data_IF_223308087815
#
_entry.id   IF_223308087815
#
_cell.length_a   1.000
_cell.length_b   1.000
_cell.length_c   1.000
_cell.angle_alpha   90.00
_cell.angle_beta   90.00
_cell.angle_gamma   90.00
#
_symmetry.space_group_name_H-M   'P 1'
#
loop_
_entity.id
_entity.type
_entity.pdbx_description
1 polymer ?
#
# COMPACT_ATOMS: atom_id res chain seq x y z
N UNK A 1 37.57 12.85 11.84
CA UNK A 1 36.84 13.07 11.28
C UNK A 1 35.51 11.89 11.48
N UNK A 2 33.81 12.38 11.33
CA UNK A 2 32.84 11.71 11.37
C UNK A 2 31.71 12.15 10.05
N UNK A 3 31.95 11.85 9.28
CA UNK A 3 30.74 12.19 7.59
C UNK A 3 29.35 12.00 8.27
N UNK A 4 29.09 13.30 8.54
CA UNK A 4 27.57 13.40 8.30
C UNK A 4 27.23 13.54 7.04
N UNK A 5 26.99 12.73 5.88
CA UNK A 5 26.32 13.47 4.83
C UNK A 5 25.04 12.60 5.70
N UNK A 6 24.31 13.60 6.06
CA UNK A 6 23.05 14.18 6.40
C UNK A 6 22.30 14.79 5.06
N UNK A 7 21.77 14.23 4.08
CA UNK A 7 20.82 14.79 3.26
C UNK A 7 19.62 15.14 4.27
N UNK A 8 19.61 16.19 4.96
CA UNK A 8 18.41 16.52 5.30
C UNK A 8 17.21 17.44 4.33
N UNK A 9 16.83 16.57 3.56
CA UNK A 9 15.74 17.01 3.19
C UNK A 9 14.57 17.94 3.72
N UNK A 10 14.64 19.31 3.48
CA UNK A 10 13.50 19.66 3.87
C UNK A 10 12.36 19.03 4.48
N UNK A 11 11.73 19.27 5.73
CA UNK A 11 10.66 18.21 5.78
C UNK A 11 9.37 18.66 4.94
N UNK A 12 8.94 19.53 4.31
CA UNK A 12 8.22 19.81 3.09
C UNK A 12 8.67 19.09 2.26
N UNK A 13 10.07 18.95 1.47
CA UNK A 13 10.32 18.10 0.56
C UNK A 13 10.00 16.66 0.64
N UNK A 14 10.22 15.97 1.80
CA UNK A 14 10.38 14.72 1.94
C UNK A 14 9.02 14.11 2.01
N UNK A 15 7.73 15.16 2.67
CA UNK A 15 6.27 14.84 2.77
C UNK A 15 5.80 14.88 1.49
N UNK A 16 6.12 15.55 0.41
CA UNK A 16 6.07 15.96 -0.81
C UNK A 16 5.95 14.60 -1.43
N UNK A 17 7.24 14.56 -1.74
CA UNK A 17 7.89 12.81 -1.96
C UNK A 17 6.81 11.64 -1.80
N UNK A 18 6.95 11.69 -0.53
CA UNK A 18 5.77 10.49 0.04
C UNK A 18 4.34 11.03 -0.26
N UNK A 19 4.35 11.86 -1.00
CA UNK A 19 2.76 11.82 -1.47
C UNK A 19 2.69 11.76 -3.06
N UNK A 20 2.99 12.30 -3.55
CA UNK A 20 3.24 12.74 -5.61
C UNK A 20 3.45 11.01 -5.81
N UNK A 21 4.88 10.32 -5.14
CA UNK A 21 5.10 8.89 -5.25
C UNK A 21 3.70 8.37 -5.53
N UNK A 22 3.54 7.98 -4.27
CA UNK A 22 2.66 7.15 -4.15
C UNK A 22 0.69 7.74 -4.66
N UNK A 23 0.86 8.49 -4.54
CA UNK A 23 -0.23 9.25 -6.12
C UNK A 23 0.00 8.72 -7.44
N UNK A 24 0.83 9.06 -7.93
CA UNK A 24 1.61 8.78 -9.39
C UNK A 24 1.28 7.18 -9.35
N UNK A 25 2.05 6.60 -8.65
CA UNK A 25 1.58 5.02 -9.03
C UNK A 25 -0.27 4.70 -8.54
N UNK A 26 -0.45 4.81 -7.79
CA UNK A 26 -1.80 4.67 -7.49
C UNK A 26 -2.83 4.96 -8.68
N UNK A 27 -2.61 5.82 -9.46
CA UNK A 27 -3.31 6.34 -10.58
C UNK A 27 -2.24 5.59 -12.00
N UNK A 28 -1.77 5.40 -11.91
CA UNK A 28 -0.94 4.40 -13.04
C UNK A 28 -1.63 2.67 -12.43
N UNK A 29 -1.87 2.38 -11.34
CA UNK A 29 -2.45 1.08 -10.68
C UNK A 29 -3.98 0.82 -11.77
N UNK A 30 -4.28 2.21 -11.33
CA UNK A 30 -5.93 2.51 -11.72
C UNK A 30 -5.95 2.48 -13.28
N UNK A 31 -5.44 3.22 -13.98
CA UNK A 31 -5.42 2.98 -15.09
C UNK A 31 -4.44 1.66 -15.97
N UNK A 32 -3.66 1.03 -15.29
CA UNK A 32 -3.70 0.04 -16.29
C UNK A 32 -4.37 -1.19 -15.93
N UNK A 33 -4.92 -1.58 -14.66
CA UNK A 33 -4.67 -2.80 -14.18
C UNK A 33 -6.68 -2.71 -14.34
N UNK A 34 -7.24 -1.59 -14.39
CA UNK A 34 -8.61 -1.47 -14.89
C UNK A 34 -9.02 -2.03 -16.67
N UNK A 35 -8.14 -1.69 -17.23
CA UNK A 35 -8.18 -1.63 -19.04
C UNK A 35 -9.05 -2.98 -19.43
N UNK A 36 -8.75 -4.45 -18.25
CA UNK A 36 -9.56 -5.64 -18.89
C UNK A 36 -10.85 -5.33 -18.45
N UNK A 37 -11.44 -4.75 -17.68
CA UNK A 37 -12.80 -4.29 -17.45
C UNK A 37 -13.83 -4.32 -18.52
N UNK A 38 -13.11 -3.79 -19.79
CA UNK A 38 -13.39 -2.94 -20.67
C UNK A 38 -13.14 -3.80 -22.33
N UNK A 39 -11.81 -3.97 -21.86
CA UNK A 39 -11.33 -5.29 -23.32
C UNK A 39 -11.50 -6.59 -23.03
N UNK A 40 -11.80 -7.04 -22.21
CA UNK A 40 -12.04 -8.62 -22.03
C UNK A 40 -10.26 -9.02 -21.42
N UNK A 41 -9.20 -8.44 -22.09
CA UNK A 41 -8.29 -8.87 -21.98
C UNK A 41 -7.48 -9.23 -20.36
N UNK A 42 -7.79 -9.88 -19.38
CA UNK A 42 -7.52 -10.49 -18.09
C UNK A 42 -5.91 -11.03 -18.52
N UNK A 43 -5.71 -11.22 -19.33
CA UNK A 43 -4.43 -12.12 -19.38
C UNK A 43 -3.42 -10.68 -19.51
N UNK A 44 -3.92 -9.32 -20.06
CA UNK A 44 -2.79 -8.20 -19.92
C UNK A 44 -2.44 -8.38 -18.72
N UNK A 45 -2.72 -8.55 -17.17
CA UNK A 45 -2.64 -8.40 -15.82
C UNK A 45 -0.84 -9.35 -15.72
N UNK A 46 -0.43 -10.39 -16.63
CA UNK A 46 0.70 -10.81 -16.48
C UNK A 46 1.91 -10.34 -17.33
N UNK A 47 1.56 -9.11 -18.46
CA UNK A 47 3.07 -8.47 -19.03
C UNK A 47 4.11 -7.74 -18.58
N UNK A 48 3.32 -7.35 -17.19
CA UNK A 48 4.33 -6.87 -16.29
C UNK A 48 5.21 -7.56 -14.76
N UNK A 49 3.93 -8.45 -14.93
CA UNK A 49 4.58 -9.44 -13.72
C UNK A 49 3.60 -11.00 -14.02
N UNK A 50 4.51 -11.69 -13.74
CA UNK A 50 4.49 -13.21 -14.00
C UNK A 50 3.37 -13.62 -13.32
N UNK A 51 2.21 -14.60 -13.75
CA UNK A 51 1.70 -15.45 -13.01
C UNK A 51 0.31 -14.36 -11.83
N UNK A 52 0.02 -13.49 -12.24
CA UNK A 52 -0.83 -11.98 -11.37
C UNK A 52 -2.65 -12.77 -11.62
N UNK A 53 -2.24 -13.12 -13.11
CA UNK A 53 -4.22 -13.57 -13.21
C UNK A 53 -3.52 -15.32 -14.06
N UNK A 54 -5.19 -15.92 -13.50
CA UNK A 54 -5.07 -16.51 -13.97
C UNK A 54 -6.45 -17.36 -14.36
N UNK A 55 -6.88 -17.77 -15.48
CA UNK A 55 -8.53 -17.85 -15.55
C UNK A 55 -9.42 -18.67 -14.64
N UNK A 56 -8.53 -20.33 -14.11
CA UNK A 56 -9.03 -21.24 -13.79
C UNK A 56 -9.19 -21.11 -11.79
N UNK A 57 -8.51 -19.55 -11.67
CA UNK A 57 -8.41 -19.78 -10.31
C UNK A 57 -9.13 -17.88 -9.61
N UNK A 58 -10.05 -18.03 -9.86
CA UNK A 58 -11.40 -17.07 -9.50
C UNK A 58 -11.13 -16.43 -8.38
N UNK A 59 -10.82 -17.04 -7.43
CA UNK A 59 -10.87 -16.70 -5.59
C UNK A 59 -9.22 -16.15 -5.50
N UNK A 60 -8.67 -16.33 -6.24
CA UNK A 60 -7.19 -15.75 -6.33
C UNK A 60 -6.74 -14.54 -6.94
N UNK A 61 -7.80 -14.47 -7.81
CA UNK A 61 -8.05 -13.25 -8.93
C UNK A 61 -8.79 -12.37 -8.13
N UNK A 62 -9.94 -12.98 -7.31
CA UNK A 62 -10.31 -11.59 -6.90
C UNK A 62 -9.51 -11.00 -5.68
N UNK A 63 -8.31 -11.99 -4.85
CA UNK A 63 -7.64 -11.60 -3.98
C UNK A 63 -6.72 -10.67 -4.44
N UNK A 64 -6.01 -10.77 -5.49
CA UNK A 64 -5.26 -9.95 -6.38
C UNK A 64 -6.18 -8.37 -6.95
N UNK A 65 -6.99 -8.33 -7.20
CA UNK A 65 -7.80 -7.54 -7.77
C UNK A 65 -8.00 -6.35 -6.10
N UNK A 66 -7.91 -7.13 -5.40
CA UNK A 66 -8.19 -6.32 -4.10
C UNK A 66 -7.36 -6.44 -3.55
N UNK A 67 -6.28 -6.64 -3.54
CA UNK A 67 -4.93 -5.94 -2.94
C UNK A 67 -3.97 -4.88 -4.05
N UNK A 68 -4.53 -5.21 -5.25
CA UNK A 68 -3.87 -4.16 -6.31
C UNK A 68 -5.02 -2.69 -6.08
N UNK A 69 -6.01 -2.92 -6.16
CA UNK A 69 -6.98 -1.71 -6.34
C UNK A 69 -6.88 -1.77 -4.79
N UNK A 70 -7.07 -1.85 -3.77
CA UNK A 70 -6.62 -1.52 -2.64
C UNK A 70 -5.85 -1.01 -2.04
N UNK A 71 -4.53 -1.47 -3.02
CA UNK A 71 -3.13 -0.65 -2.64
C UNK A 71 -3.29 0.92 -3.47
N UNK A 72 -3.84 0.88 -4.43
CA UNK A 72 -4.41 2.24 -5.15
C UNK A 72 -4.77 3.29 -4.64
N UNK A 73 -6.05 2.77 -3.24
CA UNK A 73 -7.05 3.28 -3.09
C UNK A 73 -6.27 4.08 -1.63
N UNK A 74 -5.44 3.08 -0.65
CA UNK A 74 -4.47 3.48 0.18
C UNK A 74 -3.30 4.99 -0.03
N UNK A 75 -2.43 4.38 -1.34
CA UNK A 75 -1.99 5.43 -1.69
C UNK A 75 -2.50 6.95 -1.79
N UNK A 76 -3.07 6.70 -2.54
CA UNK A 76 -4.63 8.06 -2.76
C UNK A 76 -5.18 8.93 -1.37
N UNK A 77 -5.20 7.61 -0.09
CA UNK A 77 -5.81 8.29 0.89
C UNK A 77 -4.52 8.37 1.95
N UNK A 78 -3.70 7.74 2.20
CA UNK A 78 -2.49 8.10 2.75
C UNK A 78 -2.34 9.33 3.77
N UNK A 79 -2.12 9.98 2.58
CA UNK A 79 -1.09 11.76 2.69
C UNK A 79 -2.44 12.27 3.11
N UNK A 80 -3.79 12.48 2.72
CA UNK A 80 -4.48 13.38 3.43
C UNK A 80 -5.08 12.98 4.53
N UNK A 81 -4.95 11.69 5.71
CA UNK A 81 -4.90 11.61 6.65
C UNK A 81 -3.87 12.29 7.52
N UNK A 82 -2.94 12.60 6.77
CA UNK A 82 -1.85 13.02 7.81
C UNK A 82 -1.72 14.81 7.72
N UNK A 83 -2.38 15.12 6.86
CA UNK A 83 -2.64 16.60 6.73
C UNK A 83 -3.20 17.17 8.08
N UNK A 84 -2.43 17.73 9.02
CA UNK A 84 -2.90 18.62 10.62
C UNK A 84 -4.18 19.27 10.05
N UNK A 85 -4.41 20.28 9.01
CA UNK A 85 -5.13 21.49 8.71
C UNK A 85 -6.17 20.37 8.38
N UNK A 86 -6.53 19.43 7.69
CA UNK A 86 -7.76 18.87 7.75
C UNK A 86 -8.23 17.79 8.28
N UNK A 87 -7.78 17.63 8.98
CA UNK A 87 -8.15 16.89 10.60
C UNK A 87 -8.87 17.90 11.34
N UNK A 88 -8.12 18.88 11.72
CA UNK A 88 -8.83 19.78 12.50
C UNK A 88 -10.12 20.71 11.70
N UNK A 89 -10.15 20.74 10.35
CA UNK A 89 -11.22 21.78 9.99
C UNK A 89 -12.42 20.98 9.30
N UNK A 90 -12.12 19.49 9.20
CA UNK A 90 -12.52 18.87 8.15
C UNK A 90 -12.55 16.82 9.05
N UNK A 91 -13.06 17.46 10.70
CA UNK A 91 -12.86 16.19 11.53
C UNK A 91 -13.84 14.77 10.76
N UNK A 92 -14.70 14.96 10.22
CA UNK A 92 -16.03 13.65 9.84
C UNK A 92 -15.37 13.23 8.60
N UNK A 93 -14.57 13.62 7.68
CA UNK A 93 -14.15 13.50 6.68
C UNK A 93 -12.69 12.62 6.96
N UNK A 94 -12.01 13.39 7.82
CA UNK A 94 -10.62 12.30 8.55
C UNK A 94 -11.71 10.74 8.76
N UNK A 95 -12.05 10.72 9.38
CA UNK A 95 -13.16 9.45 10.18
C UNK A 95 -13.46 8.74 8.96
N UNK A 96 -14.42 9.27 8.07
CA UNK A 96 -15.07 8.91 7.45
C UNK A 96 -13.96 7.96 6.15
N UNK A 97 -12.80 8.95 5.82
CA UNK A 97 -11.45 8.16 5.02
C UNK A 97 -11.01 7.35 5.82
N UNK A 98 -10.72 7.80 7.03
CA UNK A 98 -9.61 6.86 7.70
C UNK A 98 -10.40 5.44 7.96
N UNK A 99 -11.85 5.17 8.33
CA UNK A 99 -12.22 4.10 8.44
C UNK A 99 -12.25 3.06 6.73
N UNK A 100 -12.50 3.92 5.82
CA UNK A 100 -12.13 3.56 4.27
C UNK A 100 -10.51 2.75 4.16
N UNK A 101 -9.85 3.73 4.53
CA UNK A 101 -8.48 3.21 4.24
C UNK A 101 -7.93 2.19 5.18
N UNK A 102 -8.59 1.67 6.87
CA UNK A 102 -8.30 0.68 7.71
C UNK A 102 -9.13 0.03 7.19
N UNK A 103 -10.47 -0.50 6.71
CA UNK A 103 -10.65 -1.57 5.65
C UNK A 103 -10.59 -1.73 4.45
N UNK A 104 -10.08 -0.96 3.73
CA UNK A 104 -8.77 -1.43 2.37
C UNK A 104 -7.48 -1.62 3.06
N UNK A 105 -7.00 -1.39 3.90
CA UNK A 105 -5.78 -1.66 4.97
C UNK A 105 -5.99 -3.45 5.10
N UNK A 106 -6.92 -4.15 5.81
CA UNK A 106 -7.14 -4.96 5.92
C UNK A 106 -7.44 -6.31 4.30
N UNK A 107 -8.51 -5.49 3.72
CA UNK A 107 -8.31 -6.57 2.67
C UNK A 107 -7.26 -6.32 1.56
N UNK A 108 -6.34 -5.45 1.12
CA UNK A 108 -4.90 -5.46 0.81
C UNK A 108 -4.37 -6.79 1.43
N UNK A 109 -3.94 -6.32 2.78
CA UNK A 109 -3.52 -7.42 3.52
C UNK A 109 -3.75 -8.78 3.13
N UNK A 110 -4.81 -9.10 3.69
CA UNK A 110 -5.44 -10.40 3.13
C UNK A 110 -5.37 -10.78 1.89
N UNK A 111 -5.59 -10.01 1.05
CA UNK A 111 -5.78 -10.38 -0.72
C UNK A 111 -4.13 -11.00 -0.77
N UNK A 112 -2.64 -9.85 -0.62
CA UNK A 112 -1.48 -10.57 -0.64
C UNK A 112 -1.38 -11.63 0.07
N UNK A 113 -1.29 -11.93 1.23
CA UNK A 113 -0.74 -13.24 2.43
C UNK A 113 -2.06 -14.35 1.15
N UNK A 114 -3.22 -14.25 0.94
CA UNK A 114 -3.77 -15.07 0.15
C UNK A 114 -2.65 -15.53 -1.21
N UNK A 115 -2.49 -14.69 -1.67
CA UNK A 115 -2.00 -15.18 -3.08
C UNK A 115 -1.04 -15.91 -3.19
N UNK A 116 0.15 -15.08 -2.27
CA UNK A 116 1.74 -15.77 -1.31
C UNK A 116 1.12 -17.56 -1.23
N UNK A 117 0.07 -17.36 -0.12
CA UNK A 117 0.01 -19.01 0.20
C UNK A 117 -0.44 -19.93 -1.30
N UNK A 118 -1.08 -19.36 -1.94
CA UNK A 118 -1.60 -19.66 -3.20
C UNK A 118 -0.62 -19.88 -4.41
N UNK A 119 -0.27 -18.81 -4.71
CA UNK A 119 0.21 -18.89 -6.21
C UNK A 119 2.34 -18.65 -5.65
N UNK A 120 2.94 -18.40 -4.75
CA UNK A 120 4.12 -17.93 -3.77
C UNK A 120 4.65 -16.68 -4.91
N UNK A 121 5.10 -16.26 -4.36
CA UNK A 121 6.22 -14.66 -5.00
C UNK A 121 7.33 -15.48 -5.75
N UNK A 122 7.55 -14.56 -6.98
CA UNK A 122 8.22 -14.26 -8.10
C UNK A 122 9.96 -14.71 -7.42
N UNK A 123 10.26 -14.36 -6.05
CA UNK A 123 11.55 -13.91 -5.40
C UNK A 123 11.83 -14.92 -4.74
N UNK A 124 10.24 -16.76 -4.85
CA UNK A 124 10.54 -17.32 -3.95
C UNK A 124 10.66 -17.19 -2.72
N UNK A 125 11.13 -18.19 -1.76
CA UNK A 125 10.42 -18.58 -0.13
C UNK A 125 11.18 -17.34 0.11
N UNK A 126 12.63 -16.76 0.20
CA UNK A 126 12.67 -15.40 1.34
C UNK A 126 11.66 -14.29 0.58
N UNK A 127 11.16 -14.12 -0.08
CA UNK A 127 9.83 -13.21 -0.68
C UNK A 127 8.71 -13.43 0.14
N UNK A 128 8.33 -14.81 -0.03
CA UNK A 128 7.11 -14.99 0.71
C UNK A 128 6.88 -14.69 2.18
N UNK A 129 8.57 -15.25 2.66
CA UNK A 129 8.40 -14.98 4.11
C UNK A 129 8.40 -13.34 4.56
N UNK A 130 9.19 -12.71 3.77
CA UNK A 130 9.56 -11.33 3.85
C UNK A 130 7.86 -9.87 3.78
N UNK A 131 7.50 -10.85 2.74
CA UNK A 131 6.14 -10.24 2.55
C UNK A 131 4.80 -10.95 3.10
N UNK A 132 4.86 -11.87 3.75
CA UNK A 132 4.06 -12.55 4.68
C UNK A 132 4.59 -11.59 6.00
N UNK A 133 5.40 -11.51 6.88
CA UNK A 133 5.28 -10.48 7.89
C UNK A 133 5.29 -9.10 7.17
N UNK A 134 5.30 -8.78 6.37
CA UNK A 134 4.99 -7.28 6.33
C UNK A 134 3.40 -7.27 6.19
N UNK A 135 2.35 -8.23 5.24
CA UNK A 135 0.90 -8.06 5.74
C UNK A 135 0.71 -8.25 6.65
N UNK A 136 0.97 -9.29 7.70
CA UNK A 136 0.65 -9.06 9.54
C UNK A 136 1.24 -7.60 9.67
N UNK A 137 1.89 -7.29 9.59
CA UNK A 137 2.26 -5.90 10.33
C UNK A 137 1.39 -4.79 9.56
N UNK A 138 1.35 -4.74 8.61
CA UNK A 138 -0.25 -3.94 8.22
C UNK A 138 -1.39 -3.83 8.87
N UNK A 139 -1.70 -5.58 9.18
CA UNK A 139 -2.79 -5.71 9.93
C UNK A 139 -2.91 -5.20 11.73
N UNK A 140 -1.98 -5.87 11.45
CA UNK A 140 -1.35 -5.21 13.24
C UNK A 140 -1.63 -3.59 13.61
N UNK A 141 -1.07 -3.00 12.72
CA UNK A 141 -1.08 -1.76 12.74
C UNK A 141 -2.87 -1.12 12.28
N UNK A 142 -3.25 -1.67 11.18
CA UNK A 142 -4.58 -0.62 10.82
C UNK A 142 -5.83 -1.22 12.59
N UNK A 143 -5.52 -2.26 13.05
CA UNK A 143 -6.30 -3.10 14.28
C UNK A 143 -6.07 -1.38 15.01
N UNK A 144 -4.40 -1.83 15.18
CA UNK A 144 -3.94 -1.13 16.74
C UNK A 144 -4.75 0.79 16.43
N UNK A 145 -4.20 0.90 15.16
CA UNK A 145 -5.19 2.32 14.62
C UNK A 145 -6.33 2.27 15.09
N UNK A 146 -7.05 1.46 14.38
CA UNK A 146 -8.47 1.71 15.12
C UNK A 146 -9.04 1.55 16.53
N UNK A 147 -8.16 0.24 17.18
CA UNK A 147 -8.27 0.60 18.65
C UNK A 147 -8.14 1.50 19.26
N UNK A 148 -7.10 2.16 19.33
CA UNK A 148 -6.94 3.38 19.83
C UNK A 148 -7.28 5.16 19.34
N UNK A 149 -8.13 4.88 18.19
CA UNK A 149 -9.33 5.58 17.81
C UNK A 149 -10.17 5.47 18.76
N UNK A 150 -10.98 4.35 18.61
CA UNK A 150 -12.25 4.03 19.06
C UNK A 150 -12.36 4.28 20.64
N UNK A 151 -10.89 3.97 21.18
CA UNK A 151 -10.84 4.15 22.66
C UNK A 151 -10.24 5.46 23.53
N UNK A 152 -10.48 6.49 22.37
CA UNK A 152 -10.12 7.94 22.30
C UNK A 152 -8.92 8.15 22.91
N UNK A 153 -7.75 7.33 22.80
CA UNK A 153 -5.88 7.34 23.18
C UNK A 153 -5.39 7.98 21.72
N UNK A 154 -5.86 9.00 21.23
CA UNK A 154 -5.28 10.12 20.24
C UNK A 154 -4.02 9.60 20.10
N UNK A 155 -2.75 9.87 21.30
CA UNK A 155 -1.52 10.11 20.64
C UNK A 155 -1.27 8.69 20.29
N UNK A 156 -1.52 7.42 21.04
CA UNK A 156 -1.42 6.30 20.10
C UNK A 156 -1.76 6.13 19.06
N UNK A 157 -3.42 6.04 18.85
CA UNK A 157 -3.70 6.28 17.50
C UNK A 157 -2.51 7.20 16.26
N UNK A 158 -2.03 8.14 16.63
CA UNK A 158 -1.77 8.90 15.80
C UNK A 158 0.18 8.00 15.30
N UNK A 159 0.90 7.24 16.67
CA UNK A 159 1.67 6.67 16.66
C UNK A 159 1.80 4.68 15.72
N UNK A 160 0.50 4.63 15.59
CA UNK A 160 -0.39 3.53 14.84
C UNK A 160 -0.10 4.12 13.52
N UNK A 161 -0.92 4.97 13.15
CA UNK A 161 -1.52 5.13 12.27
C UNK A 161 -0.02 6.06 11.14
N UNK A 162 1.20 6.60 11.38
CA UNK A 162 1.98 6.81 10.99
C UNK A 162 3.06 5.70 10.90
N UNK A 163 2.67 4.23 11.47
CA UNK A 163 3.52 3.08 11.36
C UNK A 163 2.54 2.31 10.07
N UNK A 164 1.60 2.19 9.68
CA UNK A 164 0.64 2.06 8.73
C UNK A 164 0.98 2.97 7.49
N UNK A 165 0.81 4.02 7.63
CA UNK A 165 0.88 4.90 6.41
C UNK A 165 3.03 4.69 5.84
N UNK A 166 3.41 4.84 7.20
CA UNK A 166 4.95 4.10 6.35
C UNK A 166 5.21 2.70 5.61
N UNK A 167 4.35 2.05 6.24
CA UNK A 167 4.32 0.41 5.97
C UNK A 167 3.93 0.39 4.28
N UNK A 168 2.26 1.58 4.07
CA UNK A 168 2.37 1.30 2.67
C UNK A 168 2.82 2.15 1.85
N UNK A 169 3.59 3.28 2.32
CA UNK A 169 4.86 3.59 1.24
C UNK A 169 5.50 2.92 1.22
N UNK A 170 5.71 1.92 1.91
CA UNK A 170 7.16 1.17 1.54
C UNK A 170 6.76 0.22 0.53
N UNK A 171 5.70 -0.09 0.18
CA UNK A 171 5.03 -1.12 -0.89
C UNK A 171 5.77 -0.50 -2.28
N UNK A 172 5.45 0.77 -2.47
CA UNK A 172 5.68 1.69 -3.56
C UNK A 172 7.24 2.09 -3.35
N UNK A 173 7.91 1.91 -2.16
CA UNK A 173 9.10 2.22 -2.85
C UNK A 173 9.94 1.22 -3.06
N UNK A 174 9.48 -0.28 -2.67
CA UNK A 174 10.07 -1.50 -3.06
C UNK A 174 9.52 -1.45 -4.82
N UNK A 175 8.10 -1.18 -4.99
CA UNK A 175 8.72 -1.03 -6.80
C UNK A 175 9.36 -0.23 -7.14
N UNK A 176 9.89 0.51 -6.97
CA UNK A 176 10.54 1.63 -7.30
C UNK A 176 11.66 1.05 -7.74
N UNK A 177 12.50 0.44 -6.19
CA UNK A 177 13.33 -0.44 -6.16
C UNK A 177 14.15 -1.32 -6.97
N UNK A 178 12.53 -2.29 -6.46
CA UNK A 178 12.53 -3.17 -7.84
C UNK A 178 12.82 -3.37 -9.27
N UNK A 179 11.77 -2.04 -10.32
CA UNK A 179 11.95 -1.49 -11.25
C UNK A 179 13.45 -1.02 -11.39
N UNK A 180 14.18 -0.29 -10.61
CA UNK A 180 15.55 0.07 -11.31
C UNK A 180 16.31 -1.03 -11.12
N UNK A 181 16.25 -1.93 -10.09
CA UNK A 181 17.55 -3.03 -10.25
C UNK A 181 16.96 -3.67 -12.03
N UNK A 182 15.96 -4.11 -12.19
CA UNK A 182 15.51 -4.77 -13.66
C UNK A 182 15.48 -3.78 -14.76
N UNK A 183 16.36 -2.41 -14.70
CA UNK A 183 17.16 -1.75 -15.84
C UNK A 183 18.59 -1.88 -15.55
N UNK A 184 19.28 -2.58 -14.10
CA UNK A 184 20.64 -2.73 -14.71
C UNK A 184 21.10 -3.85 -15.05
N UNK A 185 20.19 -5.10 -15.67
CA UNK A 185 20.15 -6.31 -16.28
C UNK A 185 19.77 -6.26 -17.38
#
# INVERSE_FOLDING_TARGET
MRTKVLIALPQGAFFTICSLGPLIFSLYILGYFSKPIWSGDWLSWNRNLDNLYAPETLFVNLAMAAHLFGGAVLGLLGPWQLIPRLRRVYPQWHRRLGKLYLLTAVCVSLGGLFFILTKHTVGGLPMDIGFSIYGVLILLCATLTYKNARAQEFDFHRRWALRLFALGISSWLYRVEYSLWGLLK
#
